data_IF_149534396724
#
_entry.id   IF_149534396724
#
_cell.length_a   1.000
_cell.length_b   1.000
_cell.length_c   1.000
_cell.angle_alpha   90.00
_cell.angle_beta   90.00
_cell.angle_gamma   90.00
#
_symmetry.space_group_name_H-M   'P 1'
#
loop_
_entity.id
_entity.type
_entity.pdbx_description
1 polymer ?
#
# COMPACT_ATOMS: atom_id res chain seq x y z
N UNK A 1 14.71 -42.06 45.28
CA UNK A 1 14.45 -40.81 44.88
C UNK A 1 14.76 -40.36 43.12
N UNK A 2 13.84 -40.88 42.61
CA UNK A 2 13.62 -40.55 41.06
C UNK A 2 13.52 -39.05 40.74
N UNK A 3 14.14 -38.28 39.90
CA UNK A 3 14.53 -36.63 40.21
C UNK A 3 13.68 -36.83 38.30
N UNK A 4 12.63 -36.48 38.56
CA UNK A 4 11.80 -35.96 37.29
C UNK A 4 12.13 -34.68 36.56
N UNK A 5 12.82 -34.58 35.19
CA UNK A 5 13.15 -33.37 34.68
C UNK A 5 12.11 -33.28 33.52
N UNK A 6 11.62 -31.82 34.22
CA UNK A 6 10.40 -31.11 33.11
C UNK A 6 11.45 -30.04 32.30
N UNK A 7 11.47 -30.97 30.75
CA UNK A 7 11.59 -30.21 29.37
C UNK A 7 10.06 -29.26 29.24
N UNK A 8 10.95 -28.06 29.91
CA UNK A 8 10.00 -26.84 28.58
C UNK A 8 10.45 -26.79 27.55
N UNK A 9 9.13 -27.16 26.87
CA UNK A 9 9.41 -26.81 25.08
C UNK A 9 9.17 -25.20 25.19
N UNK A 10 10.04 -24.47 24.72
CA UNK A 10 10.08 -23.12 24.60
C UNK A 10 9.98 -23.17 23.11
N UNK A 11 8.34 -22.82 22.56
CA UNK A 11 8.40 -22.77 21.14
C UNK A 11 8.47 -21.11 20.69
N UNK A 12 9.51 -21.29 19.94
CA UNK A 12 10.46 -20.16 19.60
C UNK A 12 9.29 -19.67 18.49
N UNK A 13 8.68 -18.43 18.90
CA UNK A 13 8.37 -17.59 17.79
C UNK A 13 8.80 -17.03 17.02
N UNK A 14 9.05 -18.18 15.37
CA UNK A 14 10.07 -17.41 14.58
C UNK A 14 9.25 -16.10 13.69
N UNK A 15 10.34 -14.71 14.48
CA UNK A 15 9.63 -13.13 13.84
C UNK A 15 10.41 -13.39 12.75
N UNK A 16 9.93 -13.46 11.53
CA UNK A 16 9.93 -13.38 10.27
C UNK A 16 11.01 -11.77 10.38
N UNK A 17 12.50 -12.28 10.46
CA UNK A 17 13.45 -11.27 10.04
C UNK A 17 13.54 -11.30 8.39
N UNK A 18 12.63 -10.13 8.00
CA UNK A 18 13.01 -9.46 6.67
C UNK A 18 14.38 -9.28 6.87
N UNK A 19 15.19 -9.73 5.89
CA UNK A 19 16.40 -9.73 5.57
C UNK A 19 16.62 -8.39 5.07
N UNK A 20 17.39 -7.46 5.58
CA UNK A 20 17.27 -5.75 5.66
C UNK A 20 17.29 -5.58 4.08
N UNK A 21 16.39 -5.16 3.76
CA UNK A 21 16.70 -4.48 2.55
C UNK A 21 15.31 -5.04 1.38
N UNK A 22 14.10 -5.73 2.23
CA UNK A 22 13.50 -6.09 1.34
C UNK A 22 12.22 -5.44 1.49
N UNK A 23 11.11 -5.23 0.69
CA UNK A 23 10.03 -4.50 0.89
C UNK A 23 9.24 -5.41 0.21
N UNK A 24 8.53 -6.40 1.07
CA UNK A 24 7.37 -7.48 0.42
C UNK A 24 6.03 -6.74 0.22
N UNK A 25 5.41 -5.77 0.47
CA UNK A 25 4.12 -5.36 0.87
C UNK A 25 3.82 -3.77 0.50
N UNK A 26 2.71 -3.24 -0.33
CA UNK A 26 2.41 -2.39 0.17
C UNK A 26 2.97 -1.29 1.16
N UNK A 27 3.13 -0.38 0.84
CA UNK A 27 4.28 0.14 1.74
C UNK A 27 5.15 0.27 2.31
N UNK A 28 5.75 -1.72 2.03
CA UNK A 28 7.02 -2.07 3.02
C UNK A 28 6.56 -3.14 4.12
N UNK A 29 7.39 -3.33 4.52
CA UNK A 29 7.37 -4.26 5.83
C UNK A 29 7.05 -3.69 6.70
N UNK A 30 6.32 -2.88 6.76
CA UNK A 30 5.49 -2.65 8.39
C UNK A 30 4.25 -2.14 7.71
N UNK A 31 3.81 -1.82 6.47
CA UNK A 31 3.13 -1.11 5.46
C UNK A 31 2.67 0.58 5.67
N UNK A 32 4.03 1.24 6.57
CA UNK A 32 3.99 2.72 6.58
C UNK A 32 4.58 3.53 5.80
N UNK A 33 5.39 3.00 4.18
CA UNK A 33 6.07 3.14 3.65
C UNK A 33 7.61 4.02 4.35
N UNK A 34 8.29 3.28 4.84
CA UNK A 34 9.47 3.19 5.26
C UNK A 34 10.60 2.17 5.52
N UNK A 35 11.75 3.02 4.89
CA UNK A 35 12.74 1.63 4.74
C UNK A 35 13.47 2.03 6.06
N UNK A 36 14.07 0.66 5.83
CA UNK A 36 14.90 1.01 6.99
C UNK A 36 17.08 1.41 6.41
N UNK A 37 16.41 1.93 4.77
CA UNK A 37 17.69 2.01 4.21
C UNK A 37 18.39 3.02 4.68
N UNK A 38 19.94 3.46 4.91
CA UNK A 38 20.71 4.20 5.04
C UNK A 38 21.04 5.25 3.89
N UNK A 39 20.82 4.96 2.85
CA UNK A 39 21.62 5.43 1.61
C UNK A 39 20.45 5.62 0.56
N UNK A 40 20.18 6.26 0.15
CA UNK A 40 19.40 6.13 -1.03
C UNK A 40 19.52 7.47 -2.12
N UNK A 41 18.92 7.18 -3.29
CA UNK A 41 19.65 8.09 -4.41
C UNK A 41 18.71 9.73 -4.11
N UNK A 42 19.39 10.64 -4.43
CA UNK A 42 18.86 11.99 -4.34
C UNK A 42 18.51 12.37 -5.88
N UNK A 43 19.30 12.00 -6.41
CA UNK A 43 19.29 12.97 -7.73
C UNK A 43 19.16 11.66 -9.23
N UNK A 44 18.57 11.63 -9.70
CA UNK A 44 18.34 11.09 -10.59
C UNK A 44 17.94 12.09 -12.41
N UNK A 45 17.86 11.25 -13.80
CA UNK A 45 17.81 11.86 -14.72
C UNK A 45 17.27 10.61 -15.71
N UNK A 46 16.85 10.92 -17.23
CA UNK A 46 16.36 10.17 -17.95
C UNK A 46 17.58 9.15 -18.46
N UNK A 47 18.94 10.42 -17.86
CA UNK A 47 20.45 9.45 -18.70
C UNK A 47 21.39 8.77 -17.54
N UNK A 48 20.70 9.29 -16.38
CA UNK A 48 22.00 9.17 -14.91
C UNK A 48 20.98 8.69 -13.89
N UNK A 49 21.18 7.89 -13.57
CA UNK A 49 20.80 6.41 -11.62
C UNK A 49 20.05 5.93 -12.08
N UNK A 50 19.76 5.15 -13.53
CA UNK A 50 19.32 4.24 -13.74
C UNK A 50 19.65 3.04 -13.51
N UNK A 51 19.45 2.07 -12.75
CA UNK A 51 20.08 0.88 -13.07
C UNK A 51 19.74 0.13 -14.03
N UNK A 52 18.16 0.12 -13.89
CA UNK A 52 17.78 -0.60 -15.73
C UNK A 52 16.10 -0.22 -15.48
N UNK A 53 15.79 -0.12 -16.94
CA UNK A 53 14.50 0.52 -17.37
C UNK A 53 13.83 -0.99 -18.29
N UNK A 54 12.59 -1.43 -17.75
CA UNK A 54 12.14 -2.48 -18.71
C UNK A 54 10.61 -2.42 -19.15
N UNK A 55 10.06 -2.61 -20.61
CA UNK A 55 8.68 -2.61 -20.78
C UNK A 55 7.99 -2.92 -19.53
N UNK A 56 6.55 -2.83 -19.37
CA UNK A 56 5.52 -3.71 -19.00
C UNK A 56 4.55 -3.48 -19.80
N UNK A 57 3.84 -5.34 -19.91
CA UNK A 57 2.74 -5.68 -20.87
C UNK A 57 1.48 -4.73 -20.77
N UNK A 58 1.44 -3.39 -19.65
CA UNK A 58 0.58 -2.56 -19.93
C UNK A 58 0.71 -1.95 -18.16
N UNK A 59 -1.00 -0.51 -18.26
CA UNK A 59 -0.90 0.08 -17.40
C UNK A 59 -1.05 -0.38 -16.01
N UNK A 60 -1.38 0.39 -15.07
CA UNK A 60 -1.48 -0.20 -13.95
C UNK A 60 -1.34 0.73 -12.40
N UNK A 61 -1.69 0.83 -11.50
CA UNK A 61 -1.37 1.66 -10.38
C UNK A 61 -0.70 0.92 -8.72
N UNK A 62 -0.34 -0.65 -9.22
CA UNK A 62 0.00 -1.38 -7.96
C UNK A 62 1.95 -0.97 -7.63
N UNK A 63 1.89 -0.72 -6.81
CA UNK A 63 3.48 -0.33 -6.22
C UNK A 63 4.42 -1.97 -6.95
N UNK A 64 5.31 -1.98 -7.09
CA UNK A 64 6.49 -2.89 -6.84
C UNK A 64 6.46 -3.87 -5.67
N UNK A 65 6.74 -4.41 -5.22
CA UNK A 65 7.17 -5.51 -4.04
C UNK A 65 8.82 -6.08 -4.64
N UNK A 66 9.57 -6.13 -3.51
CA UNK A 66 11.05 -6.52 -3.52
C UNK A 66 11.10 -7.44 -2.97
N UNK A 67 11.49 -8.87 -2.85
CA UNK A 67 11.90 -9.57 -1.67
C UNK A 67 12.48 -11.05 -2.44
N UNK A 68 13.62 -10.90 -1.82
CA UNK A 68 14.60 -12.54 -2.40
C UNK A 68 15.04 -12.33 -3.66
N UNK A 69 15.35 -11.08 -3.61
CA UNK A 69 15.95 -10.06 -5.16
C UNK A 69 15.35 -10.48 -6.53
N UNK A 70 13.73 -10.80 -6.17
CA UNK A 70 12.40 -10.52 -6.71
C UNK A 70 11.74 -9.40 -6.97
N UNK A 71 11.33 -8.96 -8.24
CA UNK A 71 10.17 -7.48 -8.14
C UNK A 71 9.35 -8.59 -8.61
N UNK A 72 8.11 -7.97 -7.64
CA UNK A 72 6.49 -8.65 -8.48
C UNK A 72 6.12 -7.19 -8.62
N UNK A 73 5.30 -7.04 -9.66
CA UNK A 73 4.29 -6.07 -9.49
C UNK A 73 3.12 -6.85 -10.73
N UNK A 74 2.07 -5.31 -10.36
CA UNK A 74 0.94 -6.04 -11.35
C UNK A 74 0.38 -5.20 -12.39
N UNK A 75 0.01 -5.73 -13.46
CA UNK A 75 -0.39 -5.02 -14.78
C UNK A 75 -1.96 -5.58 -15.53
N UNK A 76 -2.55 -4.43 -16.56
CA UNK A 76 -3.58 -4.82 -17.08
C UNK A 76 -3.35 -4.71 -18.86
N UNK A 77 -3.94 -5.61 -19.84
CA UNK A 77 -4.08 -5.26 -21.19
C UNK A 77 -4.95 -5.36 -21.52
N UNK A 78 -5.74 -5.33 -22.67
CA UNK A 78 -6.87 -5.77 -23.48
C UNK A 78 -7.76 -5.11 -23.45
N UNK A 79 -8.30 -3.82 -22.47
CA UNK A 79 -9.31 -2.91 -22.62
C UNK A 79 -8.71 -1.58 -21.94
N UNK A 80 -8.71 -0.76 -22.45
CA UNK A 80 -8.70 0.95 -22.31
C UNK A 80 -7.14 1.09 -21.35
N UNK A 81 -6.36 0.41 -22.39
CA UNK A 81 -4.93 0.76 -22.75
C UNK A 81 -4.36 2.21 -23.12
N UNK A 82 -3.69 3.11 -22.11
CA UNK A 82 -3.41 4.19 -22.77
C UNK A 82 -2.91 3.94 -23.94
N UNK A 83 -2.63 4.58 -25.01
CA UNK A 83 -2.50 4.69 -26.36
C UNK A 83 -2.56 3.62 -27.00
N UNK A 84 -3.29 2.85 -27.07
CA UNK A 84 -4.03 1.77 -27.78
C UNK A 84 -5.46 1.12 -27.88
N UNK A 85 -5.85 1.89 -28.60
CA UNK A 85 -7.34 2.50 -28.56
C UNK A 85 -8.15 0.90 -29.03
N UNK A 86 -9.30 0.55 -28.44
CA UNK A 86 -10.02 -1.09 -28.86
C UNK A 86 -10.25 -1.58 -27.84
N UNK A 87 -10.41 -2.96 -27.60
CA UNK A 87 -10.55 -3.57 -26.87
C UNK A 87 -12.02 -3.99 -26.49
N UNK A 88 -12.52 -4.41 -25.16
CA UNK A 88 -13.19 -4.44 -24.56
C UNK A 88 -13.08 -5.42 -23.43
N UNK A 89 -13.81 -4.82 -22.16
CA UNK A 89 -14.16 -5.69 -20.72
C UNK A 89 -14.36 -7.23 -21.24
N UNK A 90 -14.09 -8.15 -22.12
CA UNK A 90 -14.30 -9.61 -22.19
C UNK A 90 -12.70 -9.95 -22.97
N UNK A 91 -11.63 -8.94 -23.57
CA UNK A 91 -10.34 -9.78 -23.61
C UNK A 91 -9.66 -8.85 -22.58
N UNK A 92 -10.16 -7.97 -21.56
CA UNK A 92 -9.61 -7.51 -20.51
C UNK A 92 -8.61 -8.50 -19.61
N UNK A 93 -7.22 -8.69 -19.73
CA UNK A 93 -6.47 -9.39 -18.60
C UNK A 93 -5.61 -8.59 -17.54
N UNK A 94 -5.32 -9.37 -16.28
CA UNK A 94 -4.66 -8.99 -15.34
C UNK A 94 -3.24 -9.92 -15.38
N UNK A 95 -2.08 -9.22 -15.03
CA UNK A 95 -1.08 -9.67 -15.18
C UNK A 95 -0.27 -9.45 -13.62
N UNK A 96 0.47 -10.66 -13.74
CA UNK A 96 1.67 -10.53 -12.43
C UNK A 96 2.81 -10.93 -13.10
N UNK A 97 4.16 -10.19 -12.66
CA UNK A 97 5.15 -10.35 -13.46
C UNK A 97 6.03 -10.49 -12.63
N UNK A 98 7.08 -11.49 -12.23
CA UNK A 98 8.34 -11.61 -11.43
C UNK A 98 9.13 -11.22 -12.30
N UNK A 99 10.06 -9.78 -11.67
CA UNK A 99 11.38 -9.75 -12.40
C UNK A 99 12.91 -10.06 -11.50
N UNK A 100 13.67 -10.26 -11.95
CA UNK A 100 15.25 -10.01 -11.38
C UNK A 100 15.11 -8.58 -11.00
N UNK A 101 15.54 -8.29 -9.39
CA UNK A 101 15.54 -7.27 -9.16
C UNK A 101 17.15 -6.33 -9.66
N UNK A 102 17.98 -7.43 -9.87
CA UNK A 102 19.71 -7.06 -10.40
C UNK A 102 19.48 -6.19 -12.03
N UNK A 103 18.98 -6.88 -12.76
CA UNK A 103 18.77 -6.48 -14.43
C UNK A 103 17.32 -6.19 -14.62
N UNK A 104 16.02 -6.40 -13.72
CA UNK A 104 14.75 -6.23 -14.38
C UNK A 104 14.23 -7.01 -15.49
N UNK A 105 15.25 -8.43 -16.05
CA UNK A 105 14.87 -9.42 -16.67
C UNK A 105 13.29 -10.10 -15.92
N UNK A 106 12.46 -10.39 -16.88
CA UNK A 106 10.76 -11.12 -16.48
C UNK A 106 11.78 -12.61 -16.68
N UNK A 107 11.78 -13.33 -15.12
CA UNK A 107 11.55 -14.54 -14.88
C UNK A 107 10.36 -15.73 -15.19
N UNK A 108 9.13 -14.57 -14.94
CA UNK A 108 7.54 -15.11 -15.44
C UNK A 108 6.71 -14.22 -15.24
N UNK A 109 5.78 -14.32 -15.79
CA UNK A 109 4.41 -14.04 -15.96
C UNK A 109 2.99 -14.54 -15.98
N UNK A 110 2.24 -14.16 -15.04
CA UNK A 110 0.83 -14.88 -14.77
C UNK A 110 -0.32 -14.21 -15.29
N UNK A 111 -1.00 -14.43 -16.43
CA UNK A 111 -2.14 -14.00 -16.53
C UNK A 111 -3.48 -14.30 -16.40
N UNK A 112 -4.12 -13.40 -15.80
CA UNK A 112 -5.62 -13.97 -15.15
C UNK A 112 -6.72 -12.97 -15.65
N UNK A 113 -7.37 -14.18 -16.22
CA UNK A 113 -8.64 -13.34 -17.18
C UNK A 113 -9.69 -12.36 -16.12
N UNK A 114 -10.56 -11.46 -17.04
CA UNK A 114 -11.40 -10.84 -15.81
C UNK A 114 -12.44 -12.12 -15.69
N UNK A 115 -13.06 -11.76 -14.53
CA UNK A 115 -14.07 -12.41 -14.34
C UNK A 115 -15.35 -11.42 -14.77
N UNK A 116 -16.29 -12.01 -15.89
CA UNK A 116 -17.25 -10.69 -16.13
C UNK A 116 -18.78 -11.04 -15.92
N UNK A 117 -19.35 -10.36 -15.68
CA UNK A 117 -19.26 -8.64 -16.47
C UNK A 117 -18.26 -7.68 -15.35
N UNK A 118 -17.37 -7.12 -16.35
CA UNK A 118 -16.60 -5.93 -15.56
C UNK A 118 -16.95 -4.70 -15.22
N UNK A 119 -16.12 -3.65 -15.02
CA UNK A 119 -16.75 -2.31 -14.96
C UNK A 119 -16.45 -1.15 -16.51
N UNK A 120 -17.18 -0.81 -17.12
CA UNK A 120 -16.82 -0.74 -18.60
C UNK A 120 -15.35 0.38 -18.60
N UNK A 121 -15.11 1.10 -17.76
CA UNK A 121 -14.65 1.85 -17.48
C UNK A 121 -13.78 2.34 -15.67
N UNK A 122 -13.21 1.85 -15.07
CA UNK A 122 -12.51 2.43 -14.29
C UNK A 122 -11.44 3.41 -14.15
N UNK A 123 -11.90 4.70 -13.29
CA UNK A 123 -11.59 5.99 -13.12
C UNK A 123 -9.63 5.69 -13.04
N UNK A 124 -9.22 6.79 -13.91
CA UNK A 124 -7.68 6.82 -12.89
C UNK A 124 -6.27 5.71 -12.88
N UNK A 125 -6.95 4.81 -12.42
CA UNK A 125 -5.78 3.76 -11.97
C UNK A 125 -5.90 2.28 -12.59
N UNK A 126 -7.33 2.19 -13.42
CA UNK A 126 -7.42 1.13 -13.98
C UNK A 126 -7.50 0.14 -13.51
N UNK A 127 -7.23 -0.81 -13.92
CA UNK A 127 -7.77 -2.31 -13.42
C UNK A 127 -6.97 -3.39 -12.57
N UNK A 128 -5.44 -2.67 -12.80
CA UNK A 128 -4.45 -3.14 -11.84
C UNK A 128 -3.82 -2.43 -10.14
N UNK A 129 -4.60 -2.17 -9.76
CA UNK A 129 -3.98 -0.82 -8.78
C UNK A 129 -3.59 -2.06 -7.54
N UNK A 130 -4.20 -3.25 -6.86
CA UNK A 130 -3.61 -3.99 -6.24
C UNK A 130 -2.10 -4.16 -6.58
N UNK A 131 -1.68 -3.85 -5.35
CA UNK A 131 0.08 -4.03 -4.77
C UNK A 131 -0.22 -5.57 -4.29
N UNK A 132 0.97 -6.71 -5.08
CA UNK A 132 0.96 -7.44 -4.58
C UNK A 132 1.64 -7.97 -2.61
N UNK A 133 1.30 -8.90 -2.33
CA UNK A 133 2.20 -9.21 -1.07
C UNK A 133 3.10 -10.64 -1.14
N UNK A 134 4.36 -10.68 -0.72
CA UNK A 134 5.06 -11.89 -0.84
C UNK A 134 5.46 -12.25 0.33
N UNK A 135 5.55 -13.59 0.82
CA UNK A 135 6.26 -13.80 1.64
C UNK A 135 7.13 -15.14 1.37
N UNK A 136 7.86 -15.65 2.30
CA UNK A 136 9.22 -16.51 2.15
C UNK A 136 8.54 -18.01 1.14
N UNK A 137 7.42 -18.20 0.67
CA UNK A 137 6.87 -18.98 -0.24
C UNK A 137 6.05 -19.03 -1.08
N UNK A 138 5.15 -17.61 -0.60
CA UNK A 138 3.93 -17.10 -1.74
C UNK A 138 4.13 -15.70 -2.44
N UNK A 139 3.39 -15.33 -3.35
CA UNK A 139 2.83 -14.11 -3.68
C UNK A 139 1.97 -14.09 -4.49
N UNK A 140 0.78 -13.08 -3.41
CA UNK A 140 -0.59 -12.79 -3.35
C UNK A 140 -0.96 -12.16 -4.36
N UNK A 141 -1.84 -11.88 -5.09
CA UNK A 141 -2.22 -10.87 -6.12
C UNK A 141 -3.39 -10.63 -5.79
N UNK A 142 -4.41 -9.71 -5.60
CA UNK A 142 -5.46 -9.20 -5.62
C UNK A 142 -6.05 -8.55 -6.72
N UNK A 143 -6.78 -9.15 -7.69
CA UNK A 143 -7.48 -8.65 -9.14
C UNK A 143 -9.20 -8.35 -8.43
N UNK A 144 -9.73 -8.10 -8.06
CA UNK A 144 -11.07 -7.42 -7.78
C UNK A 144 -12.09 -8.23 -7.40
N UNK A 145 -12.70 -8.56 -8.02
CA UNK A 145 -13.56 -9.38 -8.23
C UNK A 145 -13.38 -10.63 -9.09
N UNK A 146 -12.49 -10.36 -9.72
CA UNK A 146 -11.27 -11.90 -10.05
C UNK A 146 -10.21 -12.71 -8.96
N UNK A 147 -10.75 -12.16 -7.48
CA UNK A 147 -10.22 -12.71 -6.64
C UNK A 147 -8.99 -12.43 -6.16
N UNK A 148 -8.66 -13.61 -5.30
CA UNK A 148 -7.16 -13.28 -4.65
C UNK A 148 -6.74 -14.57 -4.67
N UNK A 149 -5.73 -14.62 -6.03
CA UNK A 149 -4.43 -14.98 -6.13
C UNK A 149 -3.42 -16.07 -5.81
N UNK A 150 -3.20 -16.81 -5.38
CA UNK A 150 -1.16 -17.35 -4.54
C UNK A 150 -0.79 -17.94 -5.42
N UNK A 151 0.50 -18.02 -5.77
CA UNK A 151 1.46 -18.38 -6.68
C UNK A 151 2.81 -18.48 -5.85
N UNK A 152 3.80 -20.01 -6.15
CA UNK A 152 4.79 -20.06 -5.19
C UNK A 152 6.15 -18.81 -5.71
N UNK A 153 6.96 -18.52 -5.22
CA UNK A 153 7.83 -17.90 -6.03
C UNK A 153 8.35 -18.15 -7.15
N UNK A 154 7.91 -19.07 -7.70
CA UNK A 154 8.80 -19.84 -8.99
C UNK A 154 7.33 -19.53 -10.45
N UNK A 155 6.27 -19.21 -9.33
CA UNK A 155 5.06 -18.82 -10.48
C UNK A 155 3.92 -19.92 -10.83
N UNK A 156 4.44 -21.09 -9.66
CA UNK A 156 3.33 -22.01 -10.22
C UNK A 156 2.00 -21.87 -9.13
N UNK A 157 0.81 -21.82 -9.62
CA UNK A 157 -0.35 -21.60 -8.74
C UNK A 157 -0.86 -22.51 -7.65
N UNK A 158 -0.78 -21.93 -6.04
CA UNK A 158 -0.99 -22.46 -5.28
C UNK A 158 -2.80 -22.46 -5.13
N UNK A 159 -3.07 -21.34 -5.11
CA UNK A 159 -4.45 -21.24 -5.36
C UNK A 159 -5.37 -19.98 -5.31
N UNK A 160 -6.57 -19.84 -5.22
CA UNK A 160 -7.18 -18.64 -5.60
C UNK A 160 -8.44 -18.57 -4.94
N UNK A 161 -9.16 -17.57 -4.29
CA UNK A 161 -10.18 -17.34 -3.53
C UNK A 161 -10.98 -16.38 -4.31
N UNK A 162 -12.47 -16.63 -3.62
CA UNK A 162 -13.69 -16.13 -4.25
C UNK A 162 -13.94 -15.07 -3.28
N UNK A 163 -13.94 -13.63 -3.49
CA UNK A 163 -13.90 -12.66 -2.48
C UNK A 163 -15.06 -11.69 -2.50
N UNK A 164 -16.14 -12.12 -3.79
CA UNK A 164 -17.19 -11.43 -4.12
C UNK A 164 -17.16 -11.15 -5.42
N UNK A 165 -18.10 -10.48 -6.03
CA UNK A 165 -18.37 -10.25 -7.53
C UNK A 165 -18.61 -9.06 -8.05
N UNK A 166 -19.30 -8.01 -6.90
CA UNK A 166 -19.56 -6.55 -7.05
C UNK A 166 -18.71 -6.06 -7.70
N UNK A 167 -18.78 -4.67 -7.89
CA UNK A 167 -17.43 -3.86 -8.99
C UNK A 167 -18.28 -1.96 -8.58
N UNK A 168 -17.25 -1.45 -9.12
CA UNK A 168 -17.09 -0.06 -8.72
C UNK A 168 -16.68 0.71 -9.65
N UNK A 169 -17.20 1.86 -10.34
CA UNK A 169 -16.77 2.88 -11.02
C UNK A 169 -15.16 3.35 -11.03
N UNK A 170 -15.03 2.69 -9.13
CA UNK A 170 -13.73 3.65 -8.55
C UNK A 170 -12.82 1.93 -8.57
N UNK A 171 -13.29 1.18 -8.96
CA UNK A 171 -12.55 -0.01 -8.91
C UNK A 171 -11.98 -0.53 -7.62
N UNK A 172 -11.22 -0.97 -7.59
CA UNK A 172 -10.49 -2.02 -6.39
C UNK A 172 -8.90 -1.80 -6.35
N UNK A 173 -8.76 -1.09 -4.93
CA UNK A 173 -7.39 -0.60 -4.98
C UNK A 173 -6.63 -0.67 -3.48
N UNK A 174 -7.26 -1.55 -2.96
CA UNK A 174 -7.03 -2.08 -1.51
C UNK A 174 -5.66 -3.04 -1.96
N UNK A 175 -4.59 -3.30 -0.98
CA UNK A 175 -3.78 -4.81 -1.27
C UNK A 175 -3.94 -5.10 -0.42
N UNK A 176 -3.22 -6.90 -0.26
CA UNK A 176 -3.40 -8.08 0.44
C UNK A 176 -2.39 -7.39 1.66
N UNK A 177 -2.99 -8.17 2.78
CA UNK A 177 -1.39 -7.45 3.91
C UNK A 177 -1.14 -9.30 4.83
N UNK A 178 -0.17 -9.32 5.32
CA UNK A 178 -0.27 -10.56 6.32
C UNK A 178 -0.25 -10.31 7.19
N UNK A 179 -1.13 -10.89 8.19
CA UNK A 179 -1.57 -11.07 9.77
C UNK A 179 -1.17 -12.25 10.15
N UNK A 180 -0.18 -13.15 10.86
CA UNK A 180 0.04 -13.91 11.15
C UNK A 180 0.06 -15.06 10.24
N UNK A 181 -0.68 -16.41 10.25
CA UNK A 181 -0.74 -17.17 9.10
C UNK A 181 -2.02 -16.74 8.05
N UNK A 182 -2.72 -15.69 8.46
CA UNK A 182 -3.89 -15.24 7.56
C UNK A 182 -3.21 -14.29 6.40
N UNK A 183 -3.66 -13.84 5.49
CA UNK A 183 -4.04 -13.10 4.46
C UNK A 183 -5.26 -12.26 4.34
N UNK A 184 -4.90 -11.13 4.52
CA UNK A 184 -6.24 -10.01 4.61
C UNK A 184 -6.13 -8.97 3.40
N UNK A 185 -7.67 -9.24 2.47
CA UNK A 185 -8.26 -8.46 1.80
C UNK A 185 -9.22 -7.54 2.26
N UNK A 186 -9.09 -6.53 1.76
CA UNK A 186 -9.95 -5.44 2.13
C UNK A 186 -10.93 -5.38 0.48
N UNK A 187 -12.03 -6.20 0.73
CA UNK A 187 -13.03 -6.59 0.00
C UNK A 187 -14.75 -5.86 -0.49
N UNK A 188 -14.00 -4.30 0.25
CA UNK A 188 -15.60 -3.48 0.15
C UNK A 188 -16.06 -3.35 -0.91
N UNK A 189 -15.71 -3.35 -1.91
CA UNK A 189 -16.14 -3.02 -3.89
C UNK A 189 -17.00 -4.82 -3.86
N UNK A 190 -16.19 -5.49 -3.74
CA UNK A 190 -16.59 -6.86 -4.27
C UNK A 190 -17.45 -7.75 -3.23
N UNK A 191 -17.46 -7.19 -2.21
CA UNK A 191 -18.84 -7.93 -1.25
C UNK A 191 -18.82 -7.11 0.14
N UNK A 192 -18.13 -5.40 0.29
CA UNK A 192 -18.58 -5.09 1.49
C UNK A 192 -17.96 -5.50 3.03
N UNK A 193 -16.84 -6.29 2.58
CA UNK A 193 -16.39 -6.50 3.67
C UNK A 193 -14.58 -7.18 3.89
N UNK A 194 -14.03 -6.87 4.80
CA UNK A 194 -12.43 -7.54 5.23
C UNK A 194 -13.03 -9.00 4.97
N UNK A 195 -11.77 -9.46 4.46
CA UNK A 195 -12.09 -11.07 4.17
C UNK A 195 -10.86 -11.86 4.57
N UNK A 196 -10.47 -12.69 5.93
CA UNK A 196 -9.16 -12.89 5.86
C UNK A 196 -9.16 -14.66 5.43
N UNK A 197 -7.91 -14.82 5.05
CA UNK A 197 -8.11 -16.19 4.37
C UNK A 197 -6.69 -16.82 5.05
N UNK A 198 -6.50 -18.37 5.46
CA UNK A 198 -5.40 -19.16 5.34
C UNK A 198 -4.16 -18.36 4.42
N UNK A 199 -3.20 -18.45 4.70
CA UNK A 199 -2.36 -18.57 3.61
C UNK A 199 -1.53 -19.54 2.91
N UNK A 200 -1.96 -20.56 4.03
CA UNK A 200 -1.15 -21.84 3.02
C UNK A 200 -2.72 -22.27 1.63
N UNK A 201 -3.95 -22.22 1.95
CA UNK A 201 -4.63 -22.73 1.53
C UNK A 201 -5.39 -22.04 0.95
N UNK A 202 -5.09 -20.46 1.32
CA UNK A 202 -6.84 -19.52 0.07
C UNK A 202 -7.86 -20.17 1.09
N UNK A 203 -7.86 -21.09 2.18
CA UNK A 203 -9.28 -21.32 3.15
C UNK A 203 -9.83 -19.91 4.06
N UNK A 204 -11.16 -19.20 3.33
CA UNK A 204 -11.69 -18.35 4.22
C UNK A 204 -11.50 -18.77 5.88
N UNK A 205 -11.22 -17.85 6.68
CA UNK A 205 -10.90 -18.04 7.97
C UNK A 205 -11.99 -17.20 8.48
N UNK A 206 -12.22 -15.88 8.49
CA UNK A 206 -13.23 -15.18 8.63
C UNK A 206 -13.97 -13.84 7.79
N UNK A 207 -14.86 -13.66 7.95
CA UNK A 207 -15.56 -12.20 7.60
C UNK A 207 -16.13 -11.35 7.91
N UNK A 208 -15.48 -9.99 7.77
CA UNK A 208 -16.16 -8.92 8.88
C UNK A 208 -16.93 -8.03 7.51
N UNK A 209 -17.94 -8.11 7.71
CA UNK A 209 -19.07 -7.17 6.63
C UNK A 209 -19.38 -5.84 7.76
N UNK A 210 -20.26 -4.92 6.35
CA UNK A 210 -20.56 -3.97 6.50
C UNK A 210 -19.27 -2.75 6.52
N UNK A 211 -18.57 -2.97 5.95
CA UNK A 211 -16.98 -2.07 5.23
C UNK A 211 -17.78 -1.39 3.68
N UNK A 212 -17.75 -0.27 4.07
CA UNK A 212 -17.86 0.79 2.99
C UNK A 212 -16.81 1.89 2.35
N UNK A 213 -16.98 2.30 1.19
CA UNK A 213 -16.51 3.43 0.88
C UNK A 213 -15.32 3.20 1.74
N UNK A 214 -14.40 2.49 1.67
CA UNK A 214 -12.99 1.71 1.84
C UNK A 214 -12.63 1.40 1.03
N UNK A 215 -11.44 2.02 0.15
CA UNK A 215 -10.21 1.80 -0.88
C UNK A 215 -9.04 1.36 0.03
N UNK A 216 -8.88 1.82 0.95
CA UNK A 216 -7.46 1.70 2.12
C UNK A 216 -7.25 0.20 1.96
N UNK A 217 -5.80 0.20 2.34
CA UNK A 217 -5.24 -1.49 2.81
C UNK A 217 -5.57 -1.29 4.47
N UNK A 218 -6.04 -2.09 5.04
CA UNK A 218 -5.65 -2.55 5.93
C UNK A 218 -4.12 -2.64 6.58
N UNK A 219 -3.56 -2.02 8.61
CA UNK A 219 -2.72 -1.85 8.63
C UNK A 219 -2.60 -2.87 10.18
N UNK A 220 -1.95 -3.41 10.34
CA UNK A 220 -1.22 -4.16 11.46
C UNK A 220 -0.67 -3.27 12.85
N UNK A 221 -1.44 -3.35 13.58
CA UNK A 221 -1.47 -1.88 14.72
C UNK A 221 -1.11 -3.16 16.02
N UNK A 222 0.29 -3.01 16.71
CA UNK A 222 0.55 -3.27 17.99
C UNK A 222 -0.65 -2.71 19.16
N UNK A 223 -1.43 -3.73 19.90
CA UNK A 223 -2.43 -2.99 20.76
C UNK A 223 -2.19 -2.52 21.94
N UNK A 224 -0.84 -2.42 22.16
CA UNK A 224 -0.64 -1.98 23.85
C UNK A 224 -0.25 -3.22 24.80
N UNK A 225 -0.80 -4.49 24.48
CA UNK A 225 -0.45 -5.38 25.46
C UNK A 225 -0.33 -6.37 24.96
N UNK A 226 0.81 -6.44 23.82
CA UNK A 226 1.42 -7.20 23.36
C UNK A 226 0.85 -8.20 21.86
N UNK A 227 -0.35 -7.58 21.75
CA UNK A 227 -0.63 -8.27 20.87
C UNK A 227 -0.95 -7.54 19.59
N UNK A 228 -2.08 -7.60 18.84
CA UNK A 228 -2.02 -7.04 17.39
C UNK A 228 -3.54 -6.81 16.90
N UNK A 229 -3.64 -5.61 16.31
CA UNK A 229 -4.94 -5.24 15.86
C UNK A 229 -4.73 -5.24 14.44
N UNK A 230 -6.26 -5.60 13.55
CA UNK A 230 -6.00 -4.72 12.17
C UNK A 230 -6.66 -3.02 12.47
N UNK A 231 -6.46 -2.37 11.67
CA UNK A 231 -6.89 -1.23 11.80
C UNK A 231 -7.32 -0.71 10.46
N UNK A 232 -8.68 -0.20 10.11
CA UNK A 232 -9.17 -0.06 8.64
C UNK A 232 -10.00 1.07 8.68
N UNK A 233 -9.94 2.13 7.93
CA UNK A 233 -10.55 3.58 7.68
C UNK A 233 -12.25 3.24 6.51
N UNK A 234 -12.85 3.17 7.27
CA UNK A 234 -14.25 3.08 6.41
C UNK A 234 -15.29 4.58 6.00
N UNK A 235 -15.88 4.54 6.01
CA UNK A 235 -17.28 5.39 5.72
C UNK A 235 -17.64 6.77 7.29
N UNK A 236 -17.01 7.51 7.82
CA UNK A 236 -17.84 8.01 9.40
C UNK A 236 -16.89 6.85 10.21
N UNK A 237 -16.01 6.20 10.42
CA UNK A 237 -15.39 5.23 11.09
C UNK A 237 -13.68 5.18 10.96
N UNK A 238 -13.36 4.69 11.74
CA UNK A 238 -11.92 3.82 11.81
C UNK A 238 -12.07 2.80 12.54
N UNK A 239 -12.06 1.41 12.23
CA UNK A 239 -12.01 0.63 13.41
C UNK A 239 -11.07 -0.30 13.35
N UNK A 240 -11.40 -0.83 14.51
CA UNK A 240 -10.14 -1.84 15.21
C UNK A 240 -10.64 -3.11 15.27
N UNK A 241 -10.37 -3.83 14.42
CA UNK A 241 -10.45 -5.55 14.23
C UNK A 241 -9.81 -6.64 14.94
N UNK A 242 -10.38 -7.29 15.73
CA UNK A 242 -9.55 -8.60 16.22
C UNK A 242 -9.37 -9.68 14.95
N UNK A 243 -7.45 -9.75 15.08
CA UNK A 243 -7.29 -10.59 14.01
C UNK A 243 -7.69 -11.92 13.92
N UNK A 244 -7.67 -12.55 14.66
CA UNK A 244 -7.92 -13.57 14.74
C UNK A 244 -9.37 -14.32 14.59
N UNK A 245 -10.40 -12.96 14.83
CA UNK A 245 -12.11 -13.36 14.48
C UNK A 245 -12.33 -12.41 13.50
N UNK A 246 -11.76 -11.11 13.19
CA UNK A 246 -12.71 -10.33 12.31
C UNK A 246 -13.60 -9.46 13.08
N UNK A 247 -13.77 -9.99 14.24
CA UNK A 247 -14.85 -8.54 15.37
C UNK A 247 -14.17 -7.51 15.56
N UNK A 248 -14.57 -6.65 15.41
CA UNK A 248 -14.89 -5.08 15.83
C UNK A 248 -14.70 -5.22 17.53
N UNK A 249 -13.45 -5.08 18.08
CA UNK A 249 -12.68 -4.39 18.83
C UNK A 249 -13.41 -3.46 19.28
N UNK A 250 -13.35 -2.25 18.64
CA UNK A 250 -13.31 -0.72 18.89
C UNK A 250 -13.77 -0.05 17.75
N UNK A 251 -14.34 0.98 17.74
CA UNK A 251 -14.58 1.98 16.34
C UNK A 251 -14.19 3.33 16.84
N UNK A 252 -13.78 4.04 16.19
CA UNK A 252 -14.13 5.64 16.32
C UNK A 252 -14.13 6.38 15.23
N UNK A 253 -15.24 7.15 15.63
CA UNK A 253 -15.93 8.18 14.28
C UNK A 253 -14.61 9.05 13.99
N UNK A 254 -15.11 9.44 12.41
CA UNK A 254 -13.94 10.51 11.81
C UNK A 254 -15.01 11.39 11.28
N UNK A 255 -16.12 11.56 11.53
CA UNK A 255 -16.85 12.71 10.39
C UNK A 255 -16.30 12.33 8.95
N UNK A 256 -15.83 11.73 8.72
CA UNK A 256 -15.25 11.71 7.09
C UNK A 256 -15.78 10.59 6.32
N UNK A 257 -17.02 11.03 5.35
CA UNK A 257 -18.26 10.39 5.16
C UNK A 257 -18.23 9.61 4.25
N UNK A 258 -16.58 9.50 3.71
CA UNK A 258 -17.16 9.00 1.49
C UNK A 258 -15.86 9.09 1.43
N UNK A 259 -14.87 7.93 0.55
CA UNK A 259 -14.06 7.84 -0.42
C UNK A 259 -13.06 8.02 0.54
N UNK A 260 -12.45 6.47 1.84
CA UNK A 260 -11.34 6.45 2.68
C UNK A 260 -10.65 5.40 1.35
N UNK A 261 -9.44 6.41 1.09
CA UNK A 261 -8.52 5.47 0.29
C UNK A 261 -7.58 5.85 0.55
N UNK A 262 -6.57 6.49 1.55
CA UNK A 262 -5.32 6.67 1.95
C UNK A 262 -5.63 5.60 3.52
N UNK A 263 -4.23 4.91 3.42
CA UNK A 263 -3.73 3.83 4.41
C UNK A 263 -3.64 4.82 5.89
N UNK A 264 -4.18 4.20 6.71
CA UNK A 264 -3.72 4.25 7.77
C UNK A 264 -2.56 4.43 8.41
N UNK A 265 -1.53 5.48 9.50
CA UNK A 265 -0.38 5.02 9.51
C UNK A 265 -0.28 5.11 11.21
N UNK A 266 0.79 4.77 11.67
CA UNK A 266 0.58 4.23 13.02
C UNK A 266 2.25 4.80 13.45
N UNK A 267 2.25 5.34 15.19
CA UNK A 267 3.33 5.19 15.90
C UNK A 267 2.99 5.29 17.47
N UNK A 268 3.19 4.39 18.30
CA UNK A 268 3.64 4.66 19.86
C UNK A 268 1.95 4.65 20.26
N UNK A 269 1.49 3.47 19.67
CA UNK A 269 -0.31 3.69 20.10
C UNK A 269 -0.74 4.55 19.79
N UNK A 270 -0.39 5.48 18.80
CA UNK A 270 -0.87 7.01 18.02
C UNK A 270 -1.51 6.18 16.65
N UNK A 271 -2.77 6.68 16.25
CA UNK A 271 -2.91 6.50 14.69
C UNK A 271 -3.35 7.57 14.18
N UNK A 272 -2.90 7.98 12.75
CA UNK A 272 -3.56 8.96 11.76
C UNK A 272 -4.41 8.45 11.05
N UNK A 273 -5.47 9.01 10.69
CA UNK A 273 -5.58 9.18 9.29
C UNK A 273 -6.00 10.45 8.52
N UNK A 274 -5.99 10.15 7.39
CA UNK A 274 -6.16 11.18 6.27
C UNK A 274 -7.12 11.30 5.17
N UNK A 275 -8.04 11.54 4.57
CA UNK A 275 -8.61 11.24 3.23
C UNK A 275 -10.29 11.93 3.71
N UNK A 276 -10.61 11.37 2.49
CA UNK A 276 -12.07 11.92 2.28
C UNK A 276 -12.50 12.89 1.26
N UNK A 277 -13.44 13.17 1.02
CA UNK A 277 -13.74 14.60 0.04
C UNK A 277 -15.00 15.28 0.28
N UNK A 278 -14.95 15.21 2.12
CA UNK A 278 -16.27 16.16 2.04
C UNK A 278 -15.63 16.43 4.24
N UNK A 279 -16.16 17.22 4.76
CA UNK A 279 -16.04 17.70 6.05
C UNK A 279 -14.58 17.55 6.61
N UNK A 280 -14.18 16.91 7.39
CA UNK A 280 -12.76 16.30 8.43
C UNK A 280 -11.98 15.83 7.36
N UNK A 281 -10.59 16.21 6.81
CA UNK A 281 -9.95 15.89 6.14
C UNK A 281 -8.26 14.76 6.59
N UNK A 282 -8.80 14.86 8.35
CA UNK A 282 -7.45 14.00 8.80
C UNK A 282 -7.99 14.41 10.44
N UNK A 283 -7.47 13.46 11.02
CA UNK A 283 -7.67 12.70 12.61
C UNK A 283 -6.93 12.18 12.95
N UNK A 284 -6.30 12.62 14.47
CA UNK A 284 -5.42 11.53 14.72
C UNK A 284 -6.44 10.70 16.28
N UNK A 285 -5.71 9.60 16.65
CA UNK A 285 -6.59 9.14 17.54
C UNK A 285 -5.53 8.08 18.62
N UNK A 286 -5.78 7.63 19.50
CA UNK A 286 -5.31 6.84 20.57
C UNK A 286 -5.43 5.14 19.99
N UNK A 287 -5.19 4.74 19.60
CA UNK A 287 -5.69 3.33 19.04
C UNK A 287 -5.97 2.52 20.24
N UNK A 288 -6.99 1.42 20.59
CA UNK A 288 -7.06 0.49 21.46
C UNK A 288 -8.47 0.65 22.29
N UNK A 289 -8.83 -0.01 23.34
CA UNK A 289 -9.76 -0.14 24.51
C UNK A 289 -11.17 -1.03 23.75
N UNK A 290 -11.86 -1.01 24.11
CA UNK A 290 -13.38 -1.75 23.75
C UNK A 290 -14.57 -0.43 23.19
N UNK A 291 -15.15 -1.06 22.16
CA UNK A 291 -16.75 -0.24 22.02
C UNK A 291 -15.91 0.78 20.73
N UNK A 292 -17.40 2.03 21.02
CA UNK A 292 -17.25 2.81 20.43
C UNK A 292 -16.32 4.28 21.59
N UNK A 293 -14.81 4.53 20.79
CA UNK A 293 -13.75 4.92 21.68
C UNK A 293 -13.83 6.84 21.11
N UNK A 294 -14.79 7.14 20.46
CA UNK A 294 -14.74 8.70 19.85
C UNK A 294 -14.19 9.57 20.76
N UNK A 295 -15.17 8.82 22.37
CA UNK A 295 -15.02 10.42 23.18
C UNK A 295 -13.51 10.49 23.96
N UNK A 296 -13.09 9.02 24.26
CA UNK A 296 -11.93 9.14 24.88
C UNK A 296 -10.83 9.22 23.97
N UNK A 297 -10.73 8.25 22.63
CA UNK A 297 -9.52 7.92 22.09
C UNK A 297 -9.49 9.37 20.75
N UNK A 298 -10.53 10.04 20.04
CA UNK A 298 -10.26 10.79 19.00
C UNK A 298 -9.56 12.08 19.84
N UNK A 299 -8.11 12.47 19.50
CA UNK A 299 -7.36 13.23 20.27
C UNK A 299 -7.18 14.65 19.25
N UNK A 300 -7.56 14.47 18.12
CA UNK A 300 -7.54 15.47 17.07
C UNK A 300 -7.97 15.75 15.76
N UNK A 301 -9.03 16.50 15.07
CA UNK A 301 -9.15 16.43 13.76
C UNK A 301 -8.48 18.05 13.09
N UNK A 302 -8.42 17.27 12.12
CA UNK A 302 -7.78 18.70 11.13
C UNK A 302 -8.81 18.82 9.61
N UNK A 303 -8.20 19.98 8.84
CA UNK A 303 -9.04 20.26 7.96
C UNK A 303 -8.00 20.02 6.15
N UNK A 304 -7.01 19.21 6.69
CA UNK A 304 -5.39 19.28 5.11
C UNK A 304 -5.58 17.76 5.16
N UNK A 305 -5.50 17.33 4.07
CA UNK A 305 -5.19 16.24 3.64
C UNK A 305 -5.31 15.63 2.60
N UNK A 306 -5.22 14.31 2.46
CA UNK A 306 -4.92 14.01 0.95
C UNK A 306 -6.10 13.26 0.60
N UNK A 307 -6.89 12.75 -0.76
CA UNK A 307 -7.71 11.93 -1.03
C UNK A 307 -7.10 10.41 -1.87
N UNK A 308 -6.31 10.67 -1.72
CA UNK A 308 -5.56 9.24 -2.66
C UNK A 308 -3.98 8.70 -2.03
N UNK A 309 -3.20 9.80 -1.78
CA UNK A 309 -1.71 9.34 -1.26
C UNK A 309 -1.97 9.45 0.62
N UNK A 310 -1.26 8.16 0.58
CA UNK A 310 -1.27 7.94 1.97
C UNK A 310 -0.06 8.69 3.25
N UNK A 311 -0.26 8.99 3.91
CA UNK A 311 0.99 9.75 4.79
C UNK A 311 2.34 9.50 5.73
N UNK A 312 3.12 9.53 6.01
CA UNK A 312 4.51 8.89 6.12
C UNK A 312 4.26 9.56 7.95
N UNK A 313 3.90 8.87 8.84
CA UNK A 313 4.12 9.15 10.58
C UNK A 313 5.42 8.98 10.88
N UNK A 314 6.39 9.96 11.06
CA UNK A 314 7.85 9.71 11.41
C UNK A 314 8.43 10.82 12.43
N UNK A 315 8.71 10.36 14.14
CA UNK A 315 9.41 11.20 14.90
C UNK A 315 8.01 11.67 15.33
N UNK A 316 7.03 11.38 15.61
CA UNK A 316 6.18 12.51 16.00
C UNK A 316 5.46 13.57 15.20
N UNK A 317 6.24 13.38 13.80
CA UNK A 317 5.62 14.24 12.77
C UNK A 317 4.56 13.60 11.43
N UNK A 318 3.81 14.08 11.26
CA UNK A 318 3.13 13.70 10.10
C UNK A 318 3.21 14.23 8.70
N UNK A 319 3.79 13.48 7.80
CA UNK A 319 3.83 14.39 6.50
C UNK A 319 3.05 13.84 5.01
N UNK A 320 2.39 14.30 4.61
CA UNK A 320 1.87 13.82 3.35
C UNK A 320 2.09 15.22 1.96
N UNK A 321 1.18 14.89 0.86
CA UNK A 321 1.19 15.59 -0.48
C UNK A 321 -0.18 15.98 -0.72
N UNK A 322 -0.77 16.44 -0.56
CA UNK A 322 -2.60 16.99 -1.20
C UNK A 322 -1.93 16.23 -2.65
N UNK A 323 -2.94 15.29 -3.03
CA UNK A 323 -2.98 14.71 -4.36
C UNK A 323 -3.87 15.43 -5.80
N UNK A 324 -4.44 17.15 -5.51
CA UNK A 324 -4.82 17.87 -6.50
C UNK A 324 -3.72 19.07 -6.62
N UNK A 325 -2.99 19.51 -5.63
CA UNK A 325 -2.66 20.99 -5.57
C UNK A 325 -0.94 20.66 -5.38
N UNK A 326 -0.07 19.21 -5.07
CA UNK A 326 0.98 19.39 -4.90
C UNK A 326 1.53 20.35 -3.53
N UNK A 327 0.83 20.31 -2.79
CA UNK A 327 1.28 21.19 -1.48
C UNK A 327 1.73 19.93 -0.55
N UNK A 328 3.12 19.93 -0.15
CA UNK A 328 3.71 19.31 0.92
C UNK A 328 3.06 20.34 2.22
N UNK A 329 2.81 19.01 3.09
CA UNK A 329 2.53 18.97 4.73
C UNK A 329 3.43 18.66 5.79
N UNK A 330 3.58 19.59 6.72
CA UNK A 330 4.28 18.58 7.71
C UNK A 330 2.78 19.04 9.15
N UNK A 331 2.51 17.96 9.94
CA UNK A 331 2.10 18.43 11.10
C UNK A 331 2.61 17.73 12.33
N UNK A 332 2.57 18.19 13.72
CA UNK A 332 2.59 17.42 14.39
C UNK A 332 1.34 16.35 15.14
N UNK A 333 1.99 15.11 14.95
CA UNK A 333 1.10 14.45 15.08
C UNK A 333 0.48 13.88 16.15
N UNK A 334 0.80 14.32 17.29
CA UNK A 334 -0.37 14.45 18.15
C UNK A 334 -1.26 15.55 19.03
N UNK A 335 -1.09 16.42 17.97
CA UNK A 335 -2.09 18.05 17.90
C UNK A 335 -2.69 17.96 16.40
N UNK A 336 -2.38 17.64 15.43
CA UNK A 336 -2.76 17.92 14.32
C UNK A 336 -1.89 19.29 13.80
N UNK A 337 -1.68 20.09 14.77
CA UNK A 337 -0.94 21.00 14.53
C UNK A 337 -0.35 21.29 12.81
N UNK A 338 -0.54 22.15 12.13
CA UNK A 338 0.39 22.43 10.76
C UNK A 338 1.68 23.30 11.33
N UNK A 339 2.62 22.40 11.10
CA UNK A 339 4.55 22.78 11.07
C UNK A 339 4.61 23.39 9.58
N UNK A 340 4.76 22.88 8.69
CA UNK A 340 4.36 23.59 7.57
C UNK A 340 3.51 23.45 6.30
N UNK A 341 2.81 24.49 5.28
CA UNK A 341 2.56 24.05 4.12
C UNK A 341 3.10 24.64 2.88
N UNK A 342 4.04 23.77 2.22
CA UNK A 342 4.54 24.34 1.31
C UNK A 342 4.35 23.90 -0.24
N UNK A 343 3.70 24.65 -1.15
CA UNK A 343 3.27 24.02 -2.45
C UNK A 343 4.63 24.15 -3.30
N UNK A 344 4.69 22.82 -3.41
CA UNK A 344 6.19 22.67 -4.47
C UNK A 344 5.59 22.91 -6.38
N UNK A 345 6.63 23.61 -6.75
CA UNK A 345 6.01 24.03 -8.32
C UNK A 345 6.04 23.01 -9.18
N UNK A 346 5.05 22.89 -10.09
CA UNK A 346 5.21 21.86 -11.22
C UNK A 346 5.14 19.98 -10.54
N UNK A 347 4.79 20.31 -9.15
CA UNK A 347 4.10 18.85 -8.83
C UNK A 347 2.97 18.40 -9.87
N UNK A 348 1.72 19.12 -9.47
CA UNK A 348 0.70 18.63 -10.43
C UNK A 348 -0.35 17.54 -8.99
N UNK A 349 -0.68 17.11 -9.90
CA UNK A 349 -1.26 16.01 -9.01
C UNK A 349 -0.35 14.39 -8.73
N UNK A 350 -0.40 14.00 -7.44
CA UNK A 350 -0.15 13.29 -6.57
C UNK A 350 -0.76 12.06 -6.03
N UNK A 351 -0.81 10.64 -6.60
CA UNK A 351 -1.64 9.75 -6.59
C UNK A 351 -0.79 8.95 -5.72
N UNK A 352 0.57 8.30 -5.55
CA UNK A 352 1.71 7.71 -4.99
C UNK A 352 1.68 8.01 -4.05
N UNK A 353 1.28 7.18 -3.20
CA UNK A 353 2.15 7.26 -1.41
C UNK A 353 3.65 7.58 -1.88
N UNK A 354 4.09 8.36 -0.21
CA UNK A 354 5.70 8.84 -0.70
C UNK A 354 6.12 7.78 0.09
N UNK A 355 7.44 7.53 0.17
CA UNK A 355 7.73 6.76 0.78
C UNK A 355 9.66 7.34 1.64
N UNK A 356 9.19 6.97 2.64
CA UNK A 356 10.82 7.21 3.68
C UNK A 356 11.79 6.42 3.58
N UNK A 357 13.38 7.26 3.69
CA UNK A 357 14.30 6.48 3.04
C UNK A 357 15.68 7.48 3.21
N UNK A 358 16.33 6.60 3.86
CA UNK A 358 17.89 7.53 4.16
C UNK A 358 17.53 9.06 4.54
N UNK A 359 16.71 8.85 5.40
CA UNK A 359 16.11 10.26 6.22
C UNK A 359 15.29 11.36 5.11
N UNK A 360 15.65 11.13 3.97
CA UNK A 360 14.55 11.74 3.41
C UNK A 360 12.96 11.12 2.68
N UNK A 361 12.19 12.03 2.37
CA UNK A 361 10.77 11.42 1.58
C UNK A 361 10.37 11.80 0.43
N UNK A 362 10.25 10.75 -0.52
CA UNK A 362 10.32 10.93 -2.16
C UNK A 362 8.77 10.81 -2.25
N UNK A 363 8.18 12.54 -2.93
CA UNK A 363 6.90 12.33 -3.83
C UNK A 363 6.87 12.37 -5.00
N UNK A 364 6.34 11.08 -5.44
CA UNK A 364 6.24 10.99 -7.25
C UNK A 364 4.59 11.64 -7.09
N UNK A 365 5.00 12.30 -8.45
CA UNK A 365 3.80 12.69 -9.32
C UNK A 365 3.52 12.23 -10.41
N UNK A 366 2.22 12.37 -10.64
CA UNK A 366 1.74 11.26 -12.03
C UNK A 366 2.04 11.56 -13.31
N UNK A 367 3.09 12.53 -13.63
CA UNK A 367 3.97 13.21 -14.62
C UNK A 367 5.54 12.42 -14.35
N UNK A 368 5.73 11.68 -13.55
CA UNK A 368 6.68 11.10 -13.14
C UNK A 368 7.94 12.11 -12.37
N UNK A 369 7.57 13.27 -12.10
CA UNK A 369 8.44 13.51 -11.36
C UNK A 369 8.55 13.23 -9.97
N UNK A 370 9.67 13.44 -9.45
CA UNK A 370 9.77 13.21 -7.66
C UNK A 370 10.48 14.17 -7.28
N UNK A 371 9.98 14.68 -5.77
CA UNK A 371 10.15 15.37 -5.20
C UNK A 371 11.32 15.16 -4.08
N UNK A 372 12.36 15.42 -3.33
CA UNK A 372 12.89 14.92 -2.35
C UNK A 372 13.32 16.17 -1.49
N UNK A 373 12.26 15.46 -0.43
CA UNK A 373 12.23 16.91 1.10
C UNK A 373 12.96 15.88 2.18
N UNK A 374 13.94 16.17 3.13
CA UNK A 374 13.84 15.57 4.65
C UNK A 374 12.95 15.22 5.26
N UNK A 375 12.99 14.55 5.79
CA UNK A 375 12.33 14.44 6.98
C UNK A 375 12.01 14.84 8.28
N UNK A 376 12.63 15.78 8.04
CA UNK A 376 12.35 17.38 8.83
C UNK A 376 11.36 17.89 9.12
N UNK A 377 10.77 18.49 10.88
CA UNK A 377 9.56 19.47 10.58
C UNK A 377 9.92 21.27 9.81
N UNK A 378 10.84 21.17 9.34
CA UNK A 378 11.31 21.79 8.37
C UNK A 378 11.46 21.56 6.67
N UNK A 379 10.72 22.85 6.26
CA UNK A 379 10.76 22.26 4.57
C UNK A 379 11.85 22.66 4.04
N UNK A 380 12.30 21.75 3.37
CA UNK A 380 13.38 22.45 2.22
C UNK A 380 13.76 20.82 0.76
N UNK A 381 13.25 21.75 -0.08
CA UNK A 381 13.28 20.71 -1.57
C UNK A 381 14.83 20.44 -2.07
N UNK A 382 15.41 19.19 -1.78
CA UNK A 382 16.47 18.94 -2.19
C UNK A 382 17.15 18.66 -3.12
N UNK A 383 15.84 18.05 -3.66
CA UNK A 383 16.25 17.70 -5.22
C UNK A 383 14.83 17.51 -6.06
N UNK A 384 14.28 17.33 -7.55
CA UNK A 384 13.77 17.28 -8.59
C UNK A 384 14.35 16.66 -9.47
N UNK A 385 13.41 15.24 -9.39
CA UNK A 385 14.14 13.72 -10.66
C UNK A 385 13.05 14.60 -11.57
N UNK A 386 13.23 13.49 -12.67
CA UNK A 386 12.28 13.53 -13.74
C UNK A 386 12.46 12.45 -14.41
N UNK A 387 11.72 11.32 -14.90
CA UNK A 387 11.69 10.13 -15.63
C UNK A 387 11.69 10.55 -17.20
N UNK A 388 10.64 11.83 -17.55
CA UNK A 388 10.23 11.76 -19.15
C UNK A 388 9.98 10.70 -19.69
N UNK A 389 9.47 10.14 -19.33
CA UNK A 389 8.41 8.49 -19.27
C UNK A 389 7.43 8.91 -20.46
N UNK A 390 6.45 9.74 -20.52
CA UNK A 390 5.06 10.33 -21.01
C UNK A 390 4.31 9.34 -20.60
N UNK A 391 4.29 8.32 -19.46
CA UNK A 391 3.23 7.56 -18.92
C UNK A 391 3.20 8.37 -17.88
N UNK A 392 1.64 7.80 -17.53
CA UNK A 392 1.09 8.14 -15.78
C UNK A 392 2.01 7.03 -14.95
N UNK A 393 2.54 8.00 -13.58
CA UNK A 393 2.84 7.23 -12.51
C UNK A 393 1.68 7.54 -11.31
N UNK A 394 1.23 6.13 -10.97
CA UNK A 394 -0.17 5.98 -9.96
C UNK A 394 0.71 5.04 -9.31
N UNK A 395 1.54 4.14 -9.23
CA UNK A 395 2.17 3.54 -7.93
C UNK A 395 2.81 4.25 -7.45
N UNK A 396 2.90 3.52 -6.29
CA UNK A 396 3.63 3.88 -5.10
C UNK A 396 5.23 3.38 -5.30
N UNK A 397 6.16 4.01 -5.20
CA UNK A 397 7.91 3.93 -5.04
C UNK A 397 7.90 2.66 -3.87
N UNK A 398 8.68 1.37 -4.12
CA UNK A 398 9.11 0.90 -3.62
C UNK A 398 10.73 1.43 -3.12
N UNK A 399 11.51 0.65 -2.18
CA UNK A 399 12.73 0.81 -1.46
C UNK A 399 13.07 -0.77 -0.90
N UNK A 400 14.44 -0.92 -1.66
CA UNK A 400 14.75 -1.98 -1.39
C UNK A 400 16.65 -2.20 -1.72
N UNK A 401 17.32 -2.52 -0.47
CA UNK A 401 18.70 -2.42 -1.45
C UNK A 401 19.27 -0.98 -1.30
N UNK A 402 18.95 -0.10 -0.56
CA UNK A 402 19.36 1.58 -1.09
C UNK A 402 18.82 2.08 -2.68
N UNK A 403 17.90 0.91 -3.18
CA UNK A 403 17.50 1.32 -4.84
C UNK A 403 16.23 1.85 -4.58
N UNK A 404 15.64 2.66 -5.03
CA UNK A 404 14.26 3.00 -5.35
C UNK A 404 13.67 2.28 -6.69
N UNK A 405 12.23 1.56 -6.50
CA UNK A 405 11.65 1.09 -7.30
C UNK A 405 10.26 2.17 -7.90
N UNK A 406 10.53 2.27 -9.31
CA UNK A 406 8.84 2.97 -9.26
C UNK A 406 8.65 2.59 -10.66
N UNK A 407 7.17 2.39 -11.08
CA UNK A 407 6.31 2.06 -12.62
C UNK A 407 5.95 3.47 -12.84
N UNK A 408 5.90 3.72 -14.05
CA UNK A 408 4.96 4.12 -14.88
C UNK A 408 3.80 3.29 -15.52
N UNK A 409 3.18 3.42 -16.27
CA UNK A 409 2.05 2.73 -17.24
C UNK A 409 2.72 1.76 -18.16
N UNK A 410 4.01 2.09 -18.69
CA UNK A 410 5.14 1.80 -19.89
C UNK A 410 5.99 0.82 -19.16
N UNK A 411 6.60 1.08 -18.30
CA UNK A 411 8.05 0.48 -17.88
C UNK A 411 8.26 0.74 -16.24
N UNK A 412 8.93 -0.22 -15.77
CA UNK A 412 9.36 -0.38 -14.41
C UNK A 412 11.03 -0.08 -14.36
N UNK A 413 11.02 1.07 -13.23
CA UNK A 413 12.26 0.92 -13.04
C UNK A 413 13.29 1.05 -11.79
N UNK A 414 14.36 0.84 -11.81
CA UNK A 414 15.13 0.75 -10.84
C UNK A 414 15.94 1.67 -10.44
N UNK A 415 16.13 2.98 -9.78
CA UNK A 415 17.11 3.77 -9.35
C UNK A 415 18.12 3.53 -8.72
N UNK A 416 19.03 3.80 -8.82
CA UNK A 416 20.19 3.65 -7.65
C UNK A 416 21.74 3.24 -8.71
N UNK A 417 22.54 2.44 -8.18
CA UNK A 417 23.81 2.14 -8.56
C UNK A 417 23.41 0.67 -8.55
N UNK A 418 24.13 -0.23 -10.05
CA UNK A 418 24.12 -1.65 -9.66
C UNK A 418 25.55 -2.17 -8.74
N UNK A 419 25.21 -2.82 -7.31
CA UNK A 419 26.12 -3.35 -6.80
C UNK A 419 27.41 -4.16 -7.35
#
# INVERSE_FOLDING_TARGET
MMRSYCFAIFAGLLVMECQGGDWPAFRGPTGQGMAKAEKTPLEWSPSSGIAWKVPLPGPGASGAVVSSGRVFVTCYSGHLVPGMPGGSTASLKRHLLCLEASSGKTVWEKVVPAKLPEEEKIRDHGYAASTPLVDDKLVYAFFGKSGLHAFSLDGVKAWEADVGSSTSGWGSAASPVACGDLVVVNASVESGSIIALDRATGKEKWRASGIKESWNTPVVVPDGAGGKQLVVAIAGKVLGLDPATGKTAWSCATDIRWYMVPSIVHENGLVCCIGGRSGIASLGLKAGGAGDITASGRLWTGQKGSNVSSPILHDGHLYWMNDQQGIAYCAKASTGEIVYEERIAGAGQVYASPVLAGGHIYYLSRTGKTFVVPAEPRFRLVATNNLQDGGGFNGSPAVADGRLFIRSDKHMYCIGTNK
#
